data_IF_891419802949
#
_entry.id   IF_891419802949
#
_cell.length_a   1.000
_cell.length_b   1.000
_cell.length_c   1.000
_cell.angle_alpha   90.00
_cell.angle_beta   90.00
_cell.angle_gamma   90.00
#
_symmetry.space_group_name_H-M   'P 1'
#
loop_
_entity.id
_entity.type
_entity.pdbx_description
1 polymer ?
#
# COMPACT_ATOMS: atom_id res chain seq x y z
N UNK A 1 29.03 -23.09 -24.39
CA UNK A 1 31.17 -22.44 -24.29
C UNK A 1 30.91 -21.87 -22.90
N UNK A 2 31.63 -23.06 -21.75
CA UNK A 2 30.91 -22.27 -20.40
C UNK A 2 32.15 -20.98 -20.56
N UNK A 3 31.81 -19.93 -19.94
CA UNK A 3 32.32 -18.84 -19.61
C UNK A 3 33.75 -18.83 -18.17
N UNK A 4 34.78 -19.44 -18.51
CA UNK A 4 35.89 -20.08 -17.49
C UNK A 4 36.07 -18.99 -16.45
N UNK A 5 36.15 -17.67 -16.68
CA UNK A 5 36.37 -16.25 -16.55
C UNK A 5 35.02 -15.43 -16.74
N UNK A 6 34.42 -14.43 -15.77
CA UNK A 6 33.40 -13.47 -15.81
C UNK A 6 34.58 -12.48 -16.13
N UNK A 7 34.27 -11.71 -16.43
CA UNK A 7 35.12 -9.91 -17.05
C UNK A 7 35.62 -9.30 -15.33
N UNK A 8 36.56 -9.18 -15.07
CA UNK A 8 37.05 -8.79 -13.88
C UNK A 8 37.37 -7.20 -13.85
N UNK A 9 37.38 -6.69 -14.90
CA UNK A 9 37.83 -4.82 -15.40
C UNK A 9 36.97 -4.00 -15.90
N UNK A 10 35.86 -3.29 -15.72
CA UNK A 10 35.28 -2.32 -16.53
C UNK A 10 35.64 -2.16 -17.94
N UNK A 11 37.03 -2.04 -18.54
CA UNK A 11 37.61 -1.89 -19.81
C UNK A 11 36.84 -3.51 -20.64
N UNK A 12 36.97 -4.40 -19.97
CA UNK A 12 36.50 -5.70 -20.42
C UNK A 12 35.05 -5.96 -20.58
N UNK A 13 34.38 -5.52 -19.31
CA UNK A 13 32.77 -5.32 -19.92
C UNK A 13 31.95 -4.01 -20.70
N UNK A 14 32.97 -2.95 -20.84
CA UNK A 14 32.32 -2.22 -22.11
C UNK A 14 32.73 -2.62 -23.48
N UNK A 15 33.57 -3.74 -23.38
CA UNK A 15 34.31 -4.69 -24.97
C UNK A 15 33.08 -5.56 -25.24
N UNK A 16 32.05 -5.88 -24.20
CA UNK A 16 31.11 -6.72 -24.95
C UNK A 16 30.02 -6.49 -25.93
N UNK A 17 29.71 -7.43 -26.69
CA UNK A 17 28.75 -7.00 -27.14
C UNK A 17 27.58 -6.87 -26.47
N UNK A 18 26.91 -5.41 -26.95
CA UNK A 18 25.53 -5.26 -26.46
C UNK A 18 24.29 -5.96 -26.95
N UNK A 19 23.64 -6.03 -26.41
CA UNK A 19 22.44 -7.08 -26.43
C UNK A 19 21.21 -6.29 -26.18
N UNK A 20 20.19 -6.42 -26.95
CA UNK A 20 18.54 -5.61 -26.73
C UNK A 20 17.74 -6.48 -25.83
N UNK A 21 17.05 -5.84 -24.53
CA UNK A 21 16.53 -6.59 -23.99
C UNK A 21 15.03 -7.73 -24.26
N UNK A 22 14.68 -7.28 -25.91
CA UNK A 22 14.01 -7.96 -26.11
C UNK A 22 14.65 -9.79 -27.00
N UNK A 23 15.70 -9.34 -27.17
CA UNK A 23 16.78 -10.28 -27.63
C UNK A 23 16.99 -11.47 -26.60
N UNK A 24 17.14 -10.95 -25.28
CA UNK A 24 17.93 -11.15 -24.06
C UNK A 24 16.84 -12.24 -23.77
N UNK A 25 15.52 -11.86 -23.63
CA UNK A 25 14.29 -12.65 -22.66
C UNK A 25 14.04 -13.69 -24.08
N UNK A 26 14.21 -13.23 -24.89
CA UNK A 26 13.74 -14.50 -25.87
C UNK A 26 15.03 -15.22 -26.48
N UNK A 27 16.07 -15.31 -26.18
CA UNK A 27 17.29 -16.07 -26.04
C UNK A 27 17.26 -16.73 -24.23
N UNK A 28 16.71 -16.49 -23.68
CA UNK A 28 16.70 -17.22 -22.20
C UNK A 28 15.55 -18.15 -22.19
N UNK A 29 14.46 -17.36 -22.71
CA UNK A 29 13.63 -18.35 -22.80
C UNK A 29 13.60 -19.61 -23.74
N UNK A 30 14.18 -19.26 -25.03
CA UNK A 30 14.73 -20.61 -25.88
C UNK A 30 15.86 -21.20 -25.19
N UNK A 31 16.41 -21.38 -24.29
CA UNK A 31 17.75 -21.53 -23.61
C UNK A 31 19.01 -21.72 -24.07
N UNK A 32 18.65 -20.52 -24.75
CA UNK A 32 20.42 -20.01 -25.84
C UNK A 32 21.58 -19.51 -24.65
N UNK A 33 20.56 -18.96 -23.65
CA UNK A 33 21.42 -18.56 -22.29
C UNK A 33 21.95 -19.35 -21.23
N UNK A 34 23.08 -20.05 -21.58
CA UNK A 34 23.55 -20.77 -20.44
C UNK A 34 23.92 -20.40 -19.21
N UNK A 35 24.15 -18.81 -18.78
CA UNK A 35 25.27 -18.36 -17.54
C UNK A 35 24.49 -16.98 -17.70
N UNK A 36 24.19 -16.46 -16.71
CA UNK A 36 24.36 -15.26 -16.33
C UNK A 36 25.11 -14.45 -15.39
N UNK A 37 26.02 -13.45 -15.33
CA UNK A 37 26.84 -12.72 -14.77
C UNK A 37 26.02 -11.88 -13.82
N UNK A 38 25.63 -11.16 -12.91
CA UNK A 38 25.30 -9.90 -12.11
C UNK A 38 26.22 -9.28 -11.87
N UNK A 39 26.58 -8.52 -11.60
CA UNK A 39 27.38 -7.35 -11.16
C UNK A 39 26.45 -7.17 -9.97
N UNK A 40 27.37 -7.53 -8.55
CA UNK A 40 26.37 -6.82 -7.68
C UNK A 40 27.45 -6.28 -6.67
N UNK A 41 27.51 -4.92 -6.21
CA UNK A 41 28.55 -4.33 -5.04
C UNK A 41 28.53 -4.71 -3.95
N UNK A 42 29.29 -5.71 -3.91
CA UNK A 42 28.96 -6.70 -2.29
C UNK A 42 29.34 -6.02 -1.54
N UNK A 43 29.96 -5.00 -1.32
CA UNK A 43 30.33 -3.68 0.07
C UNK A 43 29.21 -3.13 0.13
N UNK A 44 28.69 -2.65 -0.67
CA UNK A 44 27.34 -2.09 -0.74
C UNK A 44 26.31 -2.49 -0.29
N UNK A 45 26.13 -3.78 -0.93
CA UNK A 45 25.35 -4.44 -0.51
C UNK A 45 25.43 -5.04 1.21
N UNK A 46 26.23 -5.80 1.37
CA UNK A 46 26.76 -6.24 2.75
C UNK A 46 26.27 -4.93 3.77
N UNK A 47 26.61 -3.80 3.48
CA UNK A 47 26.51 -2.48 4.50
C UNK A 47 24.74 -2.39 4.59
N UNK A 48 23.50 -2.03 3.37
CA UNK A 48 22.49 -2.27 3.06
C UNK A 48 21.50 -3.40 3.67
N UNK A 49 22.50 -4.66 3.59
CA UNK A 49 22.03 -5.70 4.35
C UNK A 49 21.84 -5.94 5.81
N UNK A 50 23.33 -5.88 6.53
CA UNK A 50 22.98 -5.40 7.56
C UNK A 50 22.07 -4.26 8.00
N UNK A 51 21.80 -2.65 7.39
CA UNK A 51 21.03 -1.80 7.99
C UNK A 51 19.52 -2.42 7.93
N UNK A 52 19.30 -3.10 6.76
CA UNK A 52 18.09 -4.54 6.95
C UNK A 52 17.95 -4.96 8.25
N UNK A 53 18.59 -5.21 8.49
CA UNK A 53 18.32 -7.01 9.13
C UNK A 53 18.51 -5.97 10.95
N UNK A 54 19.19 -4.82 10.87
CA UNK A 54 19.12 -4.03 12.15
C UNK A 54 17.49 -3.59 12.50
N UNK A 55 17.19 -3.44 10.93
CA UNK A 55 16.07 -2.72 10.96
C UNK A 55 14.40 -3.48 11.11
N UNK A 56 14.60 -4.93 10.72
CA UNK A 56 13.88 -5.94 11.53
C UNK A 56 14.14 -6.83 12.59
N UNK A 57 15.07 -6.47 13.13
CA UNK A 57 15.17 -6.89 14.39
C UNK A 57 15.09 -5.80 15.43
N UNK A 58 14.89 -4.78 14.98
CA UNK A 58 14.35 -3.37 15.58
C UNK A 58 12.18 -3.75 15.88
N UNK A 59 12.08 -4.64 14.54
CA UNK A 59 10.73 -4.72 14.02
C UNK A 59 10.04 -6.41 15.04
N UNK A 60 11.36 -6.99 15.35
CA UNK A 60 10.52 -8.33 15.84
C UNK A 60 10.21 -8.30 17.55
N UNK A 61 10.92 -7.16 18.62
CA UNK A 61 10.61 -7.27 19.67
C UNK A 61 9.05 -6.14 19.97
N UNK A 62 8.28 -6.18 19.55
CA UNK A 62 6.84 -4.88 19.74
C UNK A 62 6.14 -5.35 18.86
N UNK A 63 5.08 -6.10 19.40
CA UNK A 63 3.85 -6.04 18.75
C UNK A 63 3.02 -5.83 17.44
N UNK A 64 2.65 -6.61 16.44
CA UNK A 64 2.81 -5.99 14.98
C UNK A 64 1.08 -4.89 15.12
N UNK A 65 0.39 -5.00 16.31
CA UNK A 65 -0.95 -4.29 16.59
C UNK A 65 -0.58 -2.91 17.28
N UNK A 66 0.47 -2.97 17.77
CA UNK A 66 0.46 -1.24 18.53
C UNK A 66 1.63 -0.51 17.47
N UNK A 67 2.82 -0.95 16.82
CA UNK A 67 3.78 -0.23 15.81
C UNK A 67 3.27 0.20 14.84
N UNK A 68 2.07 0.02 14.14
CA UNK A 68 1.20 0.66 12.89
C UNK A 68 0.67 1.70 13.70
N UNK A 69 0.21 2.22 15.01
CA UNK A 69 -0.93 2.73 15.03
C UNK A 69 0.27 4.00 15.57
N UNK A 70 1.24 3.43 16.62
CA UNK A 70 2.43 4.62 17.19
C UNK A 70 3.23 4.63 15.46
N UNK A 71 3.68 4.12 14.63
CA UNK A 71 4.49 4.81 13.54
C UNK A 71 3.58 5.64 12.18
N UNK A 72 2.38 5.06 12.59
CA UNK A 72 1.55 6.06 11.66
C UNK A 72 0.98 7.44 12.81
N UNK A 73 1.03 7.19 13.87
CA UNK A 73 0.84 8.53 14.55
C UNK A 73 1.94 9.16 14.55
N UNK A 74 3.41 8.45 14.90
CA UNK A 74 4.29 9.72 14.62
C UNK A 74 4.72 9.90 13.56
N UNK A 75 4.57 9.40 11.95
CA UNK A 75 4.27 10.15 11.03
C UNK A 75 3.51 10.79 10.90
N UNK A 76 2.20 10.66 11.48
CA UNK A 76 1.44 12.44 11.30
C UNK A 76 2.08 13.32 12.34
N UNK A 77 2.75 12.84 13.06
CA UNK A 77 2.80 14.13 14.88
C UNK A 77 4.07 14.97 13.64
N UNK A 78 4.85 14.31 13.02
CA UNK A 78 6.24 14.80 12.46
C UNK A 78 5.66 15.60 10.76
N UNK A 79 4.55 15.27 10.40
CA UNK A 79 3.49 16.51 9.58
C UNK A 79 2.73 17.43 10.06
N UNK A 80 2.88 17.41 11.61
CA UNK A 80 2.32 18.51 12.24
C UNK A 80 2.41 19.99 11.78
N UNK A 81 1.24 20.95 11.79
CA UNK A 81 1.59 22.18 11.79
C UNK A 81 2.95 23.13 12.73
N UNK A 82 3.11 22.31 13.50
CA UNK A 82 4.27 22.65 14.31
C UNK A 82 5.89 22.80 13.26
N UNK A 83 5.59 21.26 12.27
CA UNK A 83 6.63 21.61 11.39
C UNK A 83 6.53 22.38 10.28
N UNK A 84 5.55 22.95 9.97
CA UNK A 84 5.04 23.75 9.05
C UNK A 84 5.59 25.34 9.54
N UNK A 85 5.28 25.48 10.56
CA UNK A 85 6.05 26.97 11.04
C UNK A 85 7.73 27.55 10.68
N UNK A 86 7.97 26.51 9.69
CA UNK A 86 9.35 26.92 8.86
C UNK A 86 9.01 26.89 7.72
N UNK A 87 8.02 26.82 7.00
CA UNK A 87 7.80 26.99 5.63
C UNK A 87 7.68 28.38 5.31
N UNK A 88 8.26 28.96 4.49
CA UNK A 88 7.68 30.13 3.50
C UNK A 88 6.44 30.34 3.71
N UNK A 89 5.65 29.33 3.47
CA UNK A 89 4.08 29.37 3.42
C UNK A 89 3.19 29.01 4.63
N UNK A 90 3.69 29.31 5.42
CA UNK A 90 3.04 28.93 6.78
C UNK A 90 2.33 30.05 7.24
N UNK A 91 2.14 31.25 6.66
CA UNK A 91 1.08 32.24 6.68
C UNK A 91 -0.30 31.87 5.93
N UNK A 92 -0.15 31.59 4.96
CA UNK A 92 -0.96 30.72 3.53
C UNK A 92 -2.09 29.83 4.14
N UNK A 93 -0.91 28.74 4.25
CA UNK A 93 -1.30 27.38 5.24
C UNK A 93 -1.78 27.67 6.41
N UNK A 94 -1.71 28.92 7.31
CA UNK A 94 -2.38 28.98 8.34
C UNK A 94 -3.88 29.77 8.00
N UNK A 95 -4.01 30.56 6.93
CA UNK A 95 -5.23 31.56 6.72
C UNK A 95 -6.24 30.21 6.10
N UNK A 96 -5.60 29.32 5.81
CA UNK A 96 -6.78 28.14 5.09
C UNK A 96 -6.70 26.85 5.80
N UNK A 97 -6.67 26.54 7.44
CA UNK A 97 -6.23 26.12 8.47
C UNK A 97 -8.50 25.11 8.39
N UNK A 98 -8.96 25.65 8.05
CA UNK A 98 -10.65 25.63 7.92
C UNK A 98 -10.70 24.44 6.62
N UNK A 99 -9.92 24.64 5.69
CA UNK A 99 -10.19 23.90 4.73
C UNK A 99 -8.89 22.51 4.52
N UNK A 100 -8.31 22.22 6.11
CA UNK A 100 -7.54 20.79 5.93
C UNK A 100 -7.14 20.88 7.53
N UNK A 101 -8.74 20.56 8.14
CA UNK A 101 -8.83 20.03 9.81
C UNK A 101 -8.05 19.12 10.04
N UNK A 102 -7.31 19.23 11.14
CA UNK A 102 -6.76 17.80 11.61
C UNK A 102 -7.26 16.47 12.15
N UNK A 103 -8.57 16.71 11.84
CA UNK A 103 -9.94 15.49 12.20
C UNK A 103 -11.01 15.69 11.41
N UNK A 104 -11.11 14.56 10.39
CA UNK A 104 -12.09 14.45 9.59
C UNK A 104 -13.65 15.07 10.48
N UNK A 105 -14.30 15.57 10.17
CA UNK A 105 -15.65 16.36 11.03
C UNK A 105 -16.27 15.31 11.18
N UNK A 106 -17.35 14.74 11.94
CA UNK A 106 -18.52 14.29 11.98
C UNK A 106 -19.27 14.60 11.31
N UNK A 107 -19.81 16.26 11.41
CA UNK A 107 -20.76 16.44 10.66
C UNK A 107 -20.75 16.02 8.92
N UNK A 108 -22.30 16.17 8.45
CA UNK A 108 -22.18 15.93 7.05
C UNK A 108 -21.88 17.59 6.55
N UNK A 109 -21.44 17.43 5.44
CA UNK A 109 -21.65 18.84 4.40
C UNK A 109 -22.82 19.88 3.90
N UNK A 110 -22.95 20.76 4.22
CA UNK A 110 -23.90 21.57 4.15
C UNK A 110 -24.64 20.99 2.87
N UNK A 111 -25.56 20.75 2.39
CA UNK A 111 -26.34 20.27 1.23
C UNK A 111 -26.07 20.94 0.12
N UNK A 112 -25.47 21.44 -0.60
CA UNK A 112 -25.47 22.46 -1.78
C UNK A 112 -26.06 21.71 -2.98
N UNK A 113 -27.30 20.99 -2.62
CA UNK A 113 -28.48 20.99 -3.92
C UNK A 113 -28.01 19.84 -4.83
N UNK A 114 -26.78 19.45 -4.52
CA UNK A 114 -25.60 18.18 -5.41
C UNK A 114 -26.32 16.96 -4.98
N UNK A 115 -26.73 16.30 -5.88
CA UNK A 115 -26.72 14.61 -5.53
C UNK A 115 -26.21 13.71 -6.47
N UNK A 116 -25.17 13.19 -5.92
CA UNK A 116 -24.68 12.03 -6.51
C UNK A 116 -25.53 10.71 -6.27
N UNK A 117 -25.80 10.42 -8.02
CA UNK A 117 -26.49 9.06 -8.88
C UNK A 117 -25.96 8.37 -9.32
N UNK A 118 -25.85 6.98 -8.79
CA UNK A 118 -24.93 6.09 -9.77
C UNK A 118 -25.76 5.29 -10.91
N UNK A 119 -25.65 5.72 -12.27
CA UNK A 119 -26.17 5.16 -13.04
C UNK A 119 -25.61 3.82 -13.53
N UNK A 120 -26.37 2.44 -13.59
CA UNK A 120 -25.86 1.82 -13.65
C UNK A 120 -26.38 1.42 -15.85
N UNK A 121 -25.12 0.84 -16.20
CA UNK A 121 -25.66 0.41 -17.40
C UNK A 121 -26.86 -0.87 -17.40
N UNK A 122 -27.54 -0.67 -18.40
CA UNK A 122 -28.96 -1.37 -18.52
C UNK A 122 -28.50 -3.29 -18.83
N UNK A 123 -29.22 -3.72 -17.84
CA UNK A 123 -28.41 -4.67 -18.01
C UNK A 123 -27.86 -5.33 -16.36
N UNK A 124 -27.38 -4.55 -16.05
CA UNK A 124 -26.27 -4.73 -14.83
C UNK A 124 -26.94 -5.27 -14.08
N UNK A 125 -26.58 -6.42 -13.28
CA UNK A 125 -27.26 -7.52 -12.07
C UNK A 125 -26.56 -7.10 -10.95
N UNK A 126 -27.21 -6.51 -9.76
CA UNK A 126 -27.17 -6.18 -8.33
C UNK A 126 -25.97 -7.73 -8.00
N UNK A 127 -24.85 -7.15 -7.63
CA UNK A 127 -24.04 -8.22 -6.44
C UNK A 127 -24.23 -8.20 -5.10
N UNK A 128 -24.66 -9.40 -5.04
CA UNK A 128 -24.80 -9.79 -3.54
C UNK A 128 -24.03 -10.75 -2.57
N UNK A 129 -22.75 -9.96 -1.94
CA UNK A 129 -21.53 -10.90 -1.52
C UNK A 129 -22.04 -11.29 -0.18
N UNK A 130 -21.45 -12.13 0.28
CA UNK A 130 -22.00 -12.83 1.75
C UNK A 130 -20.57 -11.99 2.55
N UNK A 131 -20.48 -11.72 3.53
CA UNK A 131 -19.57 -11.25 4.41
C UNK A 131 -18.81 -12.58 4.77
N UNK A 132 -17.60 -12.30 4.31
CA UNK A 132 -16.71 -13.16 5.15
C UNK A 132 -16.55 -13.16 7.11
N UNK A 133 -16.55 -14.58 7.95
CA UNK A 133 -16.39 -14.65 9.03
C UNK A 133 -15.18 -13.53 9.44
N UNK A 134 -15.10 -12.38 10.10
CA UNK A 134 -14.43 -11.92 10.82
C UNK A 134 -14.38 -11.75 12.56
N UNK A 135 -12.75 -11.74 13.26
CA UNK A 135 -12.73 -11.97 14.23
C UNK A 135 -13.78 -11.49 15.39
N UNK A 136 -14.18 -11.53 16.79
CA UNK A 136 -14.77 -10.89 17.20
C UNK A 136 -14.57 -9.23 17.78
N UNK A 137 -13.13 -9.49 17.87
CA UNK A 137 -12.58 -8.33 18.37
C UNK A 137 -12.38 -6.96 16.98
N UNK A 138 -12.61 -7.11 15.67
CA UNK A 138 -12.51 -6.49 14.59
C UNK A 138 -13.74 -6.64 14.13
N UNK A 139 -15.14 -7.69 14.64
CA UNK A 139 -16.23 -7.09 14.45
C UNK A 139 -16.68 -5.81 15.73
N UNK A 140 -16.00 -5.72 16.59
CA UNK A 140 -16.48 -4.80 17.54
C UNK A 140 -15.74 -3.74 17.31
N UNK A 141 -14.82 -3.62 16.84
CA UNK A 141 -14.27 -2.41 16.09
C UNK A 141 -14.85 -1.77 15.39
N UNK A 142 -15.10 -2.45 14.28
CA UNK A 142 -15.88 -1.98 12.94
C UNK A 142 -17.16 -1.54 13.37
N UNK A 143 -18.07 -2.42 14.39
CA UNK A 143 -19.23 -1.76 14.85
C UNK A 143 -19.54 -0.58 15.55
N UNK A 144 -18.59 -0.51 16.24
CA UNK A 144 -18.06 0.89 17.35
C UNK A 144 -17.53 2.25 15.98
N UNK A 145 -17.30 1.49 15.22
CA UNK A 145 -16.84 3.04 14.45
C UNK A 145 -18.39 3.23 13.14
N UNK A 146 -19.13 2.17 12.94
CA UNK A 146 -20.03 2.51 12.21
C UNK A 146 -21.19 3.00 12.86
N UNK A 147 -21.29 2.91 14.34
CA UNK A 147 -22.19 3.23 15.26
C UNK A 147 -21.99 5.06 15.46
N UNK A 148 -20.40 5.04 15.67
CA UNK A 148 -20.26 6.84 15.85
C UNK A 148 -20.48 7.14 14.77
N UNK A 149 -20.31 6.65 13.24
CA UNK A 149 -21.02 7.53 12.28
C UNK A 149 -22.62 7.48 11.97
N UNK A 150 -22.93 6.18 12.14
CA UNK A 150 -24.66 6.46 12.21
C UNK A 150 -25.14 7.48 13.10
N UNK A 151 -24.27 7.89 14.13
CA UNK A 151 -25.10 9.16 15.53
C UNK A 151 -24.80 10.55 14.40
N UNK A 152 -23.39 10.69 14.24
CA UNK A 152 -23.31 11.43 12.88
C UNK A 152 -24.32 11.63 11.70
N UNK A 153 -24.84 10.58 11.60
CA UNK A 153 -26.12 10.65 10.25
C UNK A 153 -25.13 10.81 8.81
N UNK A 154 -24.23 10.20 8.88
CA UNK A 154 -23.54 9.75 8.06
C UNK A 154 -23.80 8.51 7.50
N UNK A 155 -24.19 7.38 8.40
CA UNK A 155 -24.84 6.31 7.81
C UNK A 155 -26.25 5.78 8.34
N UNK A 156 -26.61 4.88 7.89
CA UNK A 156 -27.94 4.40 8.46
C UNK A 156 -28.11 3.42 7.68
N UNK A 157 -29.18 2.39 8.50
CA UNK A 157 -29.52 0.64 8.56
C UNK A 157 -30.66 1.25 7.10
N UNK A 158 -30.05 -0.13 6.15
CA UNK A 158 -31.02 0.09 4.96
C UNK A 158 -31.44 -1.84 4.75
N UNK A 159 -32.43 -2.27 3.91
CA UNK A 159 -32.56 -3.71 3.50
C UNK A 159 -32.39 -3.32 1.92
N UNK A 160 -30.96 -3.39 1.41
CA UNK A 160 -30.54 -3.45 0.03
C UNK A 160 -30.76 -4.65 -0.72
N UNK A 161 -31.42 -4.33 -2.20
CA UNK A 161 -31.23 -5.59 -2.69
C UNK A 161 -29.90 -5.94 -2.96
N UNK A 162 -28.70 -5.38 -2.63
CA UNK A 162 -27.56 -5.11 -2.57
C UNK A 162 -26.72 -5.37 -1.42
N UNK A 163 -25.94 -6.66 -1.19
CA UNK A 163 -24.68 -6.16 0.33
C UNK A 163 -23.53 -6.25 -1.01
N UNK A 164 -22.77 -4.81 -0.95
CA UNK A 164 -20.90 -5.22 -0.93
C UNK A 164 -20.15 -5.55 0.30
N UNK A 165 -19.19 -5.97 -0.10
CA UNK A 165 -18.92 -6.88 1.52
C UNK A 165 -18.03 -5.53 2.26
N UNK A 166 -18.23 -4.98 3.74
CA UNK A 166 -17.60 -4.29 4.21
C UNK A 166 -16.12 -4.55 3.97
N UNK A 167 -15.17 -3.78 3.22
CA UNK A 167 -13.99 -4.50 2.45
C UNK A 167 -12.52 -3.81 3.47
N UNK A 168 -12.61 -4.38 5.16
CA UNK A 168 -11.12 -4.05 5.54
C UNK A 168 -10.25 -5.01 4.32
N UNK A 169 -9.44 -4.13 3.92
CA UNK A 169 -8.53 -5.07 3.31
C UNK A 169 -7.04 -5.05 4.44
N UNK A 170 -7.43 -5.86 4.92
CA UNK A 170 -6.18 -6.66 5.43
C UNK A 170 -4.91 -6.85 4.78
N UNK A 171 -3.58 -6.64 4.21
CA UNK A 171 -2.63 -6.80 3.50
C UNK A 171 -1.93 -7.68 4.81
N UNK A 172 -1.91 -8.48 4.60
CA UNK A 172 -0.95 -9.70 5.03
C UNK A 172 0.13 -10.07 4.01
N UNK A 173 1.26 -9.71 4.76
CA UNK A 173 2.89 -9.62 3.61
C UNK A 173 3.62 -11.33 4.56
N UNK A 174 2.48 -11.97 4.41
CA UNK A 174 3.65 -13.56 4.29
C UNK A 174 4.05 -13.56 2.38
N UNK A 175 5.86 -13.22 2.30
CA UNK A 175 6.54 -13.57 1.52
C UNK A 175 5.78 -14.00 -0.14
N UNK A 176 5.52 -12.66 -0.74
CA UNK A 176 5.65 -12.84 -2.32
C UNK A 176 4.33 -13.62 -3.14
N UNK A 177 3.32 -14.08 -2.23
CA UNK A 177 2.37 -14.96 -2.98
C UNK A 177 0.98 -14.60 -3.04
N UNK A 178 0.18 -13.65 -3.89
CA UNK A 178 -1.17 -13.18 -3.86
C UNK A 178 -1.79 -14.16 -4.21
N UNK A 179 -2.85 -15.50 -3.63
CA UNK A 179 -3.43 -16.08 -4.45
C UNK A 179 -4.91 -15.77 -4.11
N UNK A 180 -5.31 -16.13 -5.62
CA UNK A 180 -7.12 -15.98 -6.04
C UNK A 180 -7.65 -16.94 -6.29
N UNK A 181 -8.25 -17.64 -5.27
CA UNK A 181 -9.20 -18.69 -5.13
C UNK A 181 -10.45 -18.77 -5.80
N UNK A 182 -10.59 -18.74 -7.00
CA UNK A 182 -11.99 -19.21 -7.62
C UNK A 182 -12.09 -20.42 -7.98
N UNK A 183 -13.41 -20.90 -6.85
CA UNK A 183 -14.06 -21.91 -7.24
C UNK A 183 -15.06 -21.56 -7.82
N UNK A 184 -15.60 -22.76 -8.85
CA UNK A 184 -16.41 -22.61 -9.70
C UNK A 184 -18.20 -22.83 -9.16
#
# INVERSE_FOLDING_TARGET
MQLKSPPASASELTSLPAMSWMRFGKDLYDGRIEQICILSDLERMKSKAEELRQLHAASTTESEDTLSAKTKKERFDKQSWDSLKASPFYDVLWEHKDVLPDEIPADLPQDKGIQHEIDLVPGTKYCVTRQWPQPRDQVKAIDDFFESRRQAGQVRESKPRTVHQRSVSRSHRADGASFLLTTS
#
